data_IF_781465471183
#
_entry.id   IF_781465471183
#
_cell.length_a   1.000
_cell.length_b   1.000
_cell.length_c   1.000
_cell.angle_alpha   90.00
_cell.angle_beta   90.00
_cell.angle_gamma   90.00
#
_symmetry.space_group_name_H-M   'P 1'
#
loop_
_entity.id
_entity.type
_entity.pdbx_description
1 polymer ?
#
# COMPACT_ATOMS: atom_id res chain seq x y z
N UNK A 1 25.51 8.68 -14.63
CA UNK A 1 24.37 9.01 -15.72
C UNK A 1 23.27 8.94 -15.09
N UNK A 2 22.35 9.88 -15.42
CA UNK A 2 20.94 10.40 -15.02
C UNK A 2 19.74 9.34 -15.32
N UNK A 3 19.41 9.01 -14.47
CA UNK A 3 18.10 7.74 -14.55
C UNK A 3 16.93 8.83 -15.02
N UNK A 4 16.44 9.12 -15.99
CA UNK A 4 15.48 9.90 -16.21
C UNK A 4 14.17 9.52 -15.71
N UNK A 5 13.86 9.83 -14.28
CA UNK A 5 12.60 9.28 -13.43
C UNK A 5 11.33 10.25 -14.35
N UNK A 6 11.05 9.38 -15.12
CA UNK A 6 9.52 9.87 -16.09
C UNK A 6 8.32 9.32 -15.56
N UNK A 7 8.22 8.87 -13.54
CA UNK A 7 7.33 8.46 -12.77
C UNK A 7 6.66 9.94 -12.02
N UNK A 8 5.55 9.97 -12.78
CA UNK A 8 4.81 11.18 -12.38
C UNK A 8 4.77 11.56 -10.95
N UNK A 9 5.08 12.94 -10.18
CA UNK A 9 5.65 13.48 -8.92
C UNK A 9 4.17 12.15 -8.16
N UNK A 10 4.64 11.57 -7.68
CA UNK A 10 3.84 10.46 -6.98
C UNK A 10 3.51 10.91 -5.30
N UNK A 11 2.99 11.32 -4.92
CA UNK A 11 2.87 11.57 -3.58
C UNK A 11 2.67 10.57 -2.72
N UNK A 12 4.13 10.09 -2.54
CA UNK A 12 4.46 8.50 -1.89
C UNK A 12 3.58 8.76 -0.37
N UNK A 13 2.46 7.61 -0.03
CA UNK A 13 1.71 8.26 1.49
C UNK A 13 1.82 6.85 2.04
N UNK A 14 1.44 7.14 3.79
CA UNK A 14 1.62 5.45 4.22
C UNK A 14 -0.03 4.88 3.81
N UNK A 15 0.14 4.18 4.18
CA UNK A 15 -1.52 3.44 4.56
C UNK A 15 -2.78 3.86 5.11
N UNK A 16 -2.25 4.40 5.96
CA UNK A 16 -3.83 4.71 7.03
C UNK A 16 -3.50 6.70 6.09
N UNK A 17 -3.16 6.92 5.36
CA UNK A 17 -3.11 8.61 4.97
C UNK A 17 -3.81 8.45 3.59
N UNK A 18 -3.98 7.20 2.92
CA UNK A 18 -4.39 6.20 1.80
C UNK A 18 -5.61 5.84 1.67
N UNK A 19 -5.98 5.06 2.85
CA UNK A 19 -7.43 4.72 3.28
C UNK A 19 -8.28 5.85 3.85
N UNK A 20 -7.91 7.48 4.76
CA UNK A 20 -8.48 8.34 4.87
C UNK A 20 -9.08 8.70 3.62
N UNK A 21 -7.82 9.33 2.39
CA UNK A 21 -8.17 10.06 1.38
C UNK A 21 -9.35 9.30 0.51
N UNK A 22 -9.38 7.91 1.07
CA UNK A 22 -10.16 6.87 0.00
C UNK A 22 -11.53 6.87 0.85
N UNK A 23 -12.00 7.93 1.59
CA UNK A 23 -13.18 7.61 2.29
C UNK A 23 -13.20 6.23 3.61
N UNK A 24 -12.00 6.23 3.72
CA UNK A 24 -12.05 5.40 5.10
C UNK A 24 -12.53 3.62 4.47
N UNK A 25 -12.49 3.24 3.16
CA UNK A 25 -13.24 2.43 2.81
C UNK A 25 -12.43 1.23 2.45
N UNK A 26 -12.80 0.22 2.68
CA UNK A 26 -11.87 -1.26 2.50
C UNK A 26 -12.92 -2.19 1.86
N UNK A 27 -12.09 -3.32 0.87
CA UNK A 27 -10.38 -3.49 0.59
C UNK A 27 -10.42 -2.47 0.09
N UNK A 28 -8.85 -2.00 0.06
CA UNK A 28 -7.84 -1.19 -0.68
C UNK A 28 -7.04 -1.60 -1.07
N UNK A 29 -6.50 -1.05 -2.44
CA UNK A 29 -5.86 -2.00 -3.06
C UNK A 29 -4.27 -0.84 -3.34
N UNK A 30 -3.29 -1.45 -2.55
CA UNK A 30 -1.93 -0.37 -2.57
C UNK A 30 -1.00 -0.97 -3.38
N UNK A 31 0.28 -0.33 -3.99
CA UNK A 31 1.53 -0.79 -4.14
C UNK A 31 2.39 -0.16 -3.18
N UNK A 32 3.83 -0.74 -3.09
CA UNK A 32 4.81 -0.27 -2.47
C UNK A 32 5.73 0.61 -3.99
N UNK A 33 6.74 1.52 -3.61
CA UNK A 33 7.39 1.85 -4.74
C UNK A 33 8.28 1.38 -5.27
N UNK A 34 8.85 0.21 -4.45
CA UNK A 34 10.03 -0.69 -4.85
C UNK A 34 8.89 -1.69 -5.93
N UNK A 35 7.60 -2.14 -6.13
CA UNK A 35 6.87 -3.14 -6.44
C UNK A 35 6.51 -2.73 -8.06
N UNK A 36 6.30 -3.84 -8.72
CA UNK A 36 6.04 -3.44 -9.91
C UNK A 36 4.61 -3.92 -10.22
N UNK A 37 4.04 -3.07 -9.80
CA UNK A 37 2.26 -3.27 -9.81
C UNK A 37 1.53 -3.98 -10.98
N UNK A 38 2.41 -3.64 -12.32
CA UNK A 38 2.08 -4.27 -14.05
C UNK A 38 2.47 -5.60 -13.43
N UNK A 39 3.48 -6.19 -13.00
CA UNK A 39 3.78 -7.75 -12.51
C UNK A 39 3.08 -8.51 -11.85
N UNK A 40 2.30 -7.32 -11.25
CA UNK A 40 1.02 -8.48 -10.23
C UNK A 40 1.39 -8.23 -8.65
N UNK A 41 2.30 -7.69 -8.57
CA UNK A 41 2.97 -7.19 -7.13
C UNK A 41 2.12 -5.91 -6.28
N UNK A 42 1.12 -6.25 -5.48
CA UNK A 42 0.38 -5.42 -4.95
C UNK A 42 -0.05 -5.90 -3.38
N UNK A 43 -0.93 -5.39 -2.87
CA UNK A 43 -1.57 -5.67 -1.53
C UNK A 43 -2.93 -5.19 -1.07
N UNK A 44 -3.76 -6.12 -1.12
CA UNK A 44 -5.46 -5.75 -0.67
C UNK A 44 -5.33 -5.17 0.80
N UNK A 45 -5.75 -4.03 1.16
CA UNK A 45 -5.25 -3.81 2.78
C UNK A 45 -6.88 -4.15 3.33
N UNK A 46 -7.03 -5.04 3.98
CA UNK A 46 -8.58 -5.74 4.44
C UNK A 46 -9.28 -5.29 5.91
N UNK A 47 -8.15 -4.67 6.98
CA UNK A 47 -8.55 -4.25 7.51
C UNK A 47 -7.57 -3.03 8.50
N UNK A 48 -7.80 -1.96 8.77
CA UNK A 48 -7.20 -0.88 9.25
C UNK A 48 -7.52 -0.70 11.09
N UNK A 49 -6.64 -0.43 11.92
CA UNK A 49 -6.32 -0.06 13.77
C UNK A 49 -5.55 1.21 13.40
N UNK A 50 -6.08 2.41 13.59
CA UNK A 50 -5.39 3.63 13.95
C UNK A 50 -4.92 3.86 15.40
N UNK A 51 -3.96 3.97 15.56
CA UNK A 51 -3.17 3.63 17.33
C UNK A 51 -2.90 5.54 17.59
N UNK A 52 -2.37 6.56 16.33
CA UNK A 52 -1.94 7.80 16.48
C UNK A 52 -1.58 8.36 15.48
N UNK A 53 -2.68 8.92 15.11
CA UNK A 53 -2.84 8.99 13.40
C UNK A 53 -1.31 10.06 12.85
N UNK A 54 -0.72 10.00 11.83
CA UNK A 54 -1.34 8.94 10.54
C UNK A 54 -0.61 7.41 10.71
N UNK A 55 -0.64 7.16 11.75
CA UNK A 55 -0.13 5.58 12.45
C UNK A 55 -0.84 4.43 12.98
N UNK A 56 -0.58 3.41 12.44
CA UNK A 56 -1.41 2.21 13.30
C UNK A 56 -0.89 0.65 12.78
N UNK A 57 -1.67 -0.21 12.45
CA UNK A 57 -1.86 -1.60 12.10
C UNK A 57 -2.60 -1.23 11.24
N UNK A 58 -2.06 -2.24 10.21
CA UNK A 58 -2.87 -2.89 8.74
C UNK A 58 -2.84 -4.06 8.71
N UNK A 59 -3.93 -4.42 8.14
CA UNK A 59 -3.52 -5.92 7.64
C UNK A 59 -4.64 -6.43 6.40
N UNK A 60 -4.23 -7.83 6.00
CA UNK A 60 -4.76 -7.57 4.29
C UNK A 60 -3.77 -8.94 3.49
N UNK A 61 -4.14 -8.92 2.70
CA UNK A 61 -3.45 -9.72 1.45
C UNK A 61 -2.55 -9.73 0.43
N UNK A 62 -0.73 -9.95 0.40
CA UNK A 62 -0.66 -9.64 -0.22
C UNK A 62 -0.13 -10.39 -1.52
N UNK A 63 -0.44 -9.66 -2.66
CA UNK A 63 -0.49 -10.65 -4.16
C UNK A 63 1.15 -10.47 -4.97
N UNK A 64 1.77 -11.61 -5.33
CA UNK A 64 3.08 -11.69 -5.64
C UNK A 64 2.78 -12.76 -7.33
N UNK A 65 3.23 -11.86 -8.33
CA UNK A 65 3.06 -11.73 -9.62
C UNK A 65 1.52 -12.54 -10.26
N UNK A 66 0.32 -11.29 -9.15
CA UNK A 66 -0.88 -12.16 -9.31
C UNK A 66 -1.79 -13.30 -8.62
N UNK A 67 -0.77 -13.70 -7.75
CA UNK A 67 -1.00 -14.86 -6.98
C UNK A 67 -1.63 -14.30 -5.54
N UNK A 68 -2.80 -14.66 -5.13
CA UNK A 68 -3.18 -14.25 -3.12
C UNK A 68 -2.09 -15.24 -2.29
N UNK A 69 -1.45 -14.27 -1.68
CA UNK A 69 -0.89 -14.82 -0.37
C UNK A 69 -2.03 -15.21 0.66
N UNK A 70 -1.89 -15.76 1.96
CA UNK A 70 -2.84 -15.64 2.91
C UNK A 70 -3.50 -14.18 3.10
N UNK A 71 -4.59 -14.51 4.03
CA UNK A 71 -5.78 -13.49 4.18
C UNK A 71 -5.28 -13.07 5.43
N UNK A 72 -5.75 -11.70 5.62
CA UNK A 72 -5.52 -10.78 6.79
C UNK A 72 -3.97 -11.01 7.84
N UNK A 73 -3.10 -11.06 6.93
CA UNK A 73 -1.50 -10.91 7.26
C UNK A 73 -1.25 -9.19 7.90
N UNK A 74 -0.97 -9.41 9.10
CA UNK A 74 -0.17 -7.85 9.10
C UNK A 74 0.89 -7.51 8.24
N UNK A 75 0.46 -6.14 7.73
CA UNK A 75 1.14 -5.86 6.85
C UNK A 75 2.57 -5.04 7.49
N UNK A 76 3.42 -5.09 6.54
CA UNK A 76 4.60 -5.20 6.96
C UNK A 76 5.08 -3.03 6.57
N UNK A 77 5.58 -2.75 7.61
CA UNK A 77 5.88 -0.96 7.41
C UNK A 77 4.26 -0.54 6.98
N UNK A 78 3.59 -0.18 7.35
CA UNK A 78 2.15 0.30 7.06
C UNK A 78 2.69 1.59 7.16
N UNK A 79 3.43 2.63 7.94
CA UNK A 79 3.70 3.97 8.16
C UNK A 79 4.37 4.59 7.42
N UNK A 80 5.13 3.66 6.44
CA UNK A 80 5.67 4.40 5.82
C UNK A 80 5.69 5.23 4.84
N UNK A 81 6.47 6.11 4.12
CA UNK A 81 5.82 6.89 3.00
C UNK A 81 6.28 6.00 1.26
N UNK A 82 5.87 5.06 1.44
CA UNK A 82 6.31 4.24 0.07
C UNK A 82 5.19 3.62 -0.49
N UNK A 83 4.07 4.17 -0.42
CA UNK A 83 2.82 2.99 -0.67
C UNK A 83 1.97 4.39 -1.50
N UNK A 84 1.34 3.69 -2.40
CA UNK A 84 0.50 4.71 -3.66
C UNK A 84 -0.82 4.01 -3.80
N UNK A 85 -1.98 4.04 -3.91
CA UNK A 85 -2.89 3.75 -4.30
C UNK A 85 -2.95 3.12 -5.88
N UNK A 86 -3.55 1.96 -6.25
CA UNK A 86 -3.39 1.32 -7.53
C UNK A 86 -4.99 1.54 -7.77
#
# INVERSE_FOLDING_TARGET
>A
MMRLHTEPDTEWKNIFQLWRESGEVLPLKVAKSSWSAEAGHFLIVEDVEIKKWPYGTAWGQYHWKGIPGAKGEKINQPGTYTWRKL
#
